data_IF_896147260847
#
_entry.id   IF_896147260847
#
_cell.length_a   1.000
_cell.length_b   1.000
_cell.length_c   1.000
_cell.angle_alpha   90.00
_cell.angle_beta   90.00
_cell.angle_gamma   90.00
#
_symmetry.space_group_name_H-M   'P 1'
#
loop_
_entity.id
_entity.type
_entity.pdbx_description
1 polymer ?
#
# COMPACT_ATOMS: atom_id res chain seq x y z
N UNK A 1 -2.62 -18.74 -13.88
CA UNK A 1 -3.66 -18.27 -13.47
C UNK A 1 -3.54 -17.14 -14.62
N UNK A 2 -5.79 -17.04 -15.25
CA UNK A 2 -5.47 -15.81 -15.62
C UNK A 2 -6.31 -14.39 -14.64
N UNK A 3 -5.41 -13.74 -14.48
CA UNK A 3 -5.71 -12.60 -14.03
C UNK A 3 -7.22 -12.15 -14.93
N UNK A 4 -8.51 -11.15 -14.06
CA UNK A 4 -9.43 -10.63 -14.42
C UNK A 4 -9.03 -9.46 -15.43
N UNK A 5 -9.83 -9.37 -16.05
CA UNK A 5 -8.90 -7.68 -17.08
C UNK A 5 -9.85 -6.61 -16.03
N UNK A 6 -8.32 -5.88 -15.76
CA UNK A 6 -8.75 -4.79 -14.99
C UNK A 6 -9.64 -2.98 -16.33
N UNK A 7 -10.29 -2.89 -15.98
CA UNK A 7 -10.77 -1.44 -17.16
C UNK A 7 -10.02 -0.36 -17.50
N UNK A 8 -8.56 -0.70 -16.96
CA UNK A 8 -7.63 0.97 -17.05
C UNK A 8 -6.15 0.39 -17.38
N UNK A 9 -5.96 1.17 -18.55
CA UNK A 9 -4.52 0.47 -19.23
C UNK A 9 -3.21 0.73 -18.18
N UNK A 10 -3.13 1.38 -17.13
CA UNK A 10 -1.64 1.93 -16.66
C UNK A 10 -2.03 0.96 -15.49
N UNK A 11 -2.38 -0.05 -15.48
CA UNK A 11 -2.20 -1.01 -13.73
C UNK A 11 -1.16 -2.26 -14.26
N UNK A 12 -0.98 -2.50 -15.19
CA UNK A 12 0.24 -3.64 -15.56
C UNK A 12 1.56 -3.49 -15.39
N UNK A 13 2.20 -1.67 -15.85
CA UNK A 13 2.76 -0.92 -15.50
C UNK A 13 2.99 -0.88 -14.37
N UNK A 14 2.43 -0.61 -12.88
CA UNK A 14 2.16 -0.08 -11.77
C UNK A 14 2.94 -1.54 -11.33
N UNK A 15 2.11 -2.67 -11.04
CA UNK A 15 2.26 -4.16 -10.42
C UNK A 15 3.89 -4.91 -11.24
N UNK A 16 4.35 -3.94 -12.07
CA UNK A 16 5.54 -5.01 -12.73
C UNK A 16 6.71 -4.09 -12.30
N UNK A 17 6.26 -2.60 -11.73
CA UNK A 17 7.32 -1.79 -10.84
C UNK A 17 7.15 -2.08 -9.66
N UNK A 18 6.45 -2.85 -9.11
CA UNK A 18 6.26 -3.18 -7.50
C UNK A 18 7.05 -3.93 -7.54
N UNK A 19 6.59 -5.62 -8.69
CA UNK A 19 7.65 -6.77 -8.53
C UNK A 19 8.97 -6.25 -8.29
N UNK A 20 9.31 -5.72 -10.15
CA UNK A 20 10.75 -5.14 -9.70
C UNK A 20 11.67 -4.85 -8.61
N UNK A 21 10.69 -3.43 -7.94
CA UNK A 21 11.69 -2.93 -6.64
C UNK A 21 11.16 -4.47 -5.83
N UNK A 22 10.65 -4.88 -5.57
CA UNK A 22 10.72 -5.99 -4.71
C UNK A 22 11.89 -6.75 -4.54
N UNK A 23 12.05 -7.12 -6.20
CA UNK A 23 12.91 -7.93 -6.42
C UNK A 23 14.62 -7.29 -5.87
N UNK A 24 14.58 -6.13 -6.62
CA UNK A 24 15.67 -5.45 -6.85
C UNK A 24 16.30 -4.94 -5.31
N UNK A 25 14.69 -5.06 -3.95
CA UNK A 25 15.16 -5.12 -2.61
C UNK A 25 15.40 -6.18 -2.12
N UNK A 26 15.12 -7.09 -2.98
CA UNK A 26 15.90 -8.74 -2.36
C UNK A 26 17.04 -9.24 -3.02
N UNK A 27 17.70 -8.51 -4.07
CA UNK A 27 18.84 -8.75 -4.26
C UNK A 27 20.00 -8.04 -3.81
N UNK A 28 19.68 -7.05 -3.19
CA UNK A 28 20.44 -5.92 -2.90
C UNK A 28 19.54 -5.47 -1.26
N UNK A 29 20.37 -6.13 -0.30
CA UNK A 29 18.89 -5.52 0.63
C UNK A 29 20.01 -4.33 1.27
N UNK A 30 19.42 -3.21 1.34
CA UNK A 30 19.82 -2.32 2.12
C UNK A 30 20.89 -2.42 3.54
N UNK A 31 21.88 -1.68 3.96
CA UNK A 31 22.68 -1.81 4.57
C UNK A 31 21.80 -0.70 5.95
N UNK A 32 20.92 0.28 5.58
CA UNK A 32 20.28 1.05 6.97
C UNK A 32 18.46 1.54 6.02
N UNK A 33 18.39 2.15 6.77
CA UNK A 33 17.18 2.65 6.68
C UNK A 33 16.65 3.83 5.59
N UNK A 34 17.66 4.53 4.54
CA UNK A 34 17.55 5.77 3.92
C UNK A 34 17.59 4.61 2.35
N UNK A 35 17.03 3.73 2.30
CA UNK A 35 16.80 3.26 0.62
C UNK A 35 15.67 3.64 0.55
N UNK A 36 15.52 4.25 -0.86
CA UNK A 36 14.55 4.60 -2.03
C UNK A 36 13.36 3.22 -2.21
N UNK A 37 13.95 2.13 -2.40
CA UNK A 37 13.36 0.89 -2.98
C UNK A 37 12.50 0.55 -1.37
N UNK A 38 13.33 0.55 -0.22
CA UNK A 38 12.24 0.28 1.16
C UNK A 38 11.37 1.52 1.60
N UNK A 39 11.92 2.65 0.85
CA UNK A 39 10.69 3.93 1.08
C UNK A 39 9.45 3.32 -0.10
N UNK A 40 9.84 3.05 -0.87
CA UNK A 40 8.49 3.48 -1.92
C UNK A 40 7.61 1.94 -1.19
N UNK A 41 8.60 0.68 -0.79
CA UNK A 41 7.44 -0.24 -0.44
C UNK A 41 6.88 -0.20 1.01
N UNK A 42 7.37 1.26 1.67
CA UNK A 42 6.50 1.29 3.55
C UNK A 42 5.68 2.36 2.72
N UNK A 43 5.80 3.09 1.70
CA UNK A 43 5.13 4.33 1.06
C UNK A 43 3.45 3.50 0.82
N UNK A 44 3.28 3.03 0.44
CA UNK A 44 1.91 2.10 0.07
C UNK A 44 1.11 1.56 0.87
N UNK A 45 1.45 0.61 2.15
CA UNK A 45 1.04 0.24 3.13
C UNK A 45 0.69 1.74 3.98
N UNK A 46 1.28 2.64 3.81
CA UNK A 46 1.10 3.67 4.74
C UNK A 46 -0.04 4.61 4.09
N UNK A 47 -0.18 4.96 2.24
CA UNK A 47 -1.35 5.72 2.49
C UNK A 47 -2.72 4.67 2.16
N UNK A 48 -2.29 3.42 1.56
CA UNK A 48 -3.84 2.38 1.34
C UNK A 48 -4.44 2.41 2.98
N UNK A 49 -3.45 1.65 4.03
CA UNK A 49 -4.02 1.32 5.49
C UNK A 49 -4.70 1.80 6.03
N UNK A 50 -3.82 3.18 6.57
CA UNK A 50 -3.28 4.51 7.60
C UNK A 50 -4.85 5.67 6.88
N UNK A 51 -5.64 5.16 5.94
CA UNK A 51 -6.63 6.26 5.28
C UNK A 51 -7.98 5.27 5.68
N UNK A 52 -8.57 6.54 5.44
CA UNK A 52 -10.11 6.36 6.28
C UNK A 52 -11.09 6.63 4.61
N UNK A 53 -11.09 4.94 4.18
CA UNK A 53 -11.77 5.18 2.47
C UNK A 53 -13.18 5.19 2.33
N UNK A 54 -14.25 5.59 3.25
CA UNK A 54 -15.11 5.68 3.19
C UNK A 54 -16.13 7.02 3.36
N UNK A 55 -15.28 7.77 3.43
CA UNK A 55 -15.61 9.00 4.09
C UNK A 55 -15.51 10.07 2.85
N UNK A 56 -15.22 9.04 1.24
CA UNK A 56 -15.54 10.00 0.63
C UNK A 56 -16.69 10.11 0.01
N UNK A 57 -17.71 10.91 0.10
CA UNK A 57 -19.17 11.05 -0.53
C UNK A 57 -18.46 11.50 -2.12
N UNK A 58 -19.29 11.21 -3.01
CA UNK A 58 -19.10 11.71 -4.54
C UNK A 58 -19.05 13.05 -4.49
N UNK A 59 -18.03 13.91 -4.70
CA UNK A 59 -18.35 15.00 -4.85
C UNK A 59 -18.68 15.41 -5.96
N UNK A 60 -19.42 16.18 -6.47
CA UNK A 60 -20.02 16.68 -7.71
C UNK A 60 -19.28 17.34 -8.68
N UNK A 61 -19.20 16.14 -10.11
CA UNK A 61 -18.78 17.00 -11.19
C UNK A 61 -18.96 18.56 -11.64
N UNK A 62 -17.97 19.59 -11.26
CA UNK A 62 -18.69 20.47 -11.77
C UNK A 62 -19.11 20.45 -13.59
N UNK A 63 -20.06 21.69 -14.26
CA UNK A 63 -20.40 20.78 -15.92
C UNK A 63 -19.14 20.81 -16.31
N UNK A 64 -19.09 20.30 -17.64
CA UNK A 64 -18.58 20.29 -18.71
C UNK A 64 -18.14 21.81 -19.09
N UNK A 65 -17.16 22.81 -18.67
CA UNK A 65 -16.71 24.15 -19.50
C UNK A 65 -16.85 23.78 -20.79
N UNK A 66 -17.28 24.40 -22.32
CA UNK A 66 -16.97 24.57 -23.35
C UNK A 66 -16.15 25.05 -23.05
N UNK A 67 -14.76 25.15 -23.43
CA UNK A 67 -13.60 25.61 -23.86
C UNK A 67 -12.20 25.07 -24.47
N UNK A 68 -12.08 25.45 -26.09
CA UNK A 68 -11.10 25.19 -27.39
C UNK A 68 -9.80 24.83 -27.06
N UNK A 69 -9.26 24.86 -25.39
CA UNK A 69 -8.13 24.79 -25.08
C UNK A 69 -7.20 23.79 -24.27
N UNK A 70 -7.35 22.47 -25.18
CA UNK A 70 -7.26 21.26 -24.80
C UNK A 70 -5.13 21.61 -24.47
N UNK A 71 -4.72 22.35 -23.65
CA UNK A 71 -3.63 22.11 -22.97
C UNK A 71 -3.27 20.90 -22.45
N UNK A 72 -2.66 19.77 -22.07
CA UNK A 72 -2.29 19.40 -21.21
C UNK A 72 -1.53 19.54 -19.41
N UNK A 73 -3.36 20.44 -19.37
CA UNK A 73 -3.39 20.42 -18.05
C UNK A 73 -3.87 19.13 -17.44
N UNK A 74 -3.04 18.49 -16.39
CA UNK A 74 -3.95 17.50 -15.59
C UNK A 74 -4.29 17.85 -14.67
N UNK A 75 -6.35 18.08 -15.65
CA UNK A 75 -7.42 18.75 -14.65
C UNK A 75 -7.51 17.59 -13.69
N UNK A 76 -7.47 18.48 -12.53
CA UNK A 76 -6.60 17.86 -10.95
C UNK A 76 -8.60 17.33 -10.84
N UNK A 77 -8.84 16.28 -11.21
CA UNK A 77 -10.20 15.23 -11.07
C UNK A 77 -10.10 14.61 -9.90
N UNK A 78 -9.12 14.35 -8.85
CA UNK A 78 -9.14 14.09 -7.96
C UNK A 78 -10.04 14.32 -7.23
N UNK A 79 -11.40 14.29 -7.20
CA UNK A 79 -12.98 14.67 -6.40
C UNK A 79 -13.50 13.20 -6.31
N UNK A 80 -13.42 12.85 -5.14
CA UNK A 80 -13.65 12.13 -4.29
C UNK A 80 -13.56 10.16 -4.90
N UNK A 81 -13.17 10.51 -6.21
CA UNK A 81 -13.02 9.08 -6.91
C UNK A 81 -11.96 8.60 -6.74
N UNK A 82 -11.55 7.52 -6.26
CA UNK A 82 -12.20 6.65 -5.61
C UNK A 82 -10.97 5.65 -4.35
N UNK A 83 -11.02 6.27 -3.19
CA UNK A 83 -10.16 5.04 -2.40
C UNK A 83 -10.36 3.72 -2.74
N UNK A 84 -11.60 3.17 -2.79
CA UNK A 84 -12.36 1.62 -3.18
C UNK A 84 -11.52 1.25 -4.57
N UNK A 85 -10.80 2.28 -5.49
CA UNK A 85 -10.03 1.87 -6.45
C UNK A 85 -8.68 1.68 -6.07
N UNK A 86 -8.16 3.06 -5.33
CA UNK A 86 -6.85 2.89 -4.58
C UNK A 86 -6.91 1.67 -3.79
N UNK A 87 -7.58 1.25 -2.84
CA UNK A 87 -7.67 0.17 -2.10
C UNK A 87 -7.41 -1.13 -3.17
N UNK A 88 -8.28 -1.40 -4.08
CA UNK A 88 -8.53 -2.41 -5.10
C UNK A 88 -7.29 -1.96 -5.95
N UNK A 89 -6.56 -1.08 -5.70
CA UNK A 89 -5.20 -1.21 -6.71
C UNK A 89 -3.92 -1.49 -5.55
N UNK A 90 -3.99 -1.11 -4.65
CA UNK A 90 -2.64 -0.66 -3.75
C UNK A 90 -2.42 -2.34 -3.08
N UNK A 91 -3.23 -2.57 -2.41
CA UNK A 91 -3.49 -4.04 -2.05
C UNK A 91 -2.64 -4.99 -3.05
N UNK A 92 -3.20 -5.13 -4.52
CA UNK A 92 -2.44 -5.47 -4.98
C UNK A 92 -0.84 -5.73 -5.51
N UNK A 93 -0.70 -4.10 -5.50
CA UNK A 93 1.03 -3.80 -5.72
C UNK A 93 1.71 -3.89 -4.06
N UNK A 94 1.16 -4.09 -3.07
CA UNK A 94 1.46 -4.56 -1.89
C UNK A 94 2.06 -6.39 -1.89
N UNK A 95 1.07 -6.62 -2.15
CA UNK A 95 1.61 -8.54 -2.52
C UNK A 95 2.88 -8.90 -3.04
N UNK A 96 3.36 -8.45 -4.01
CA UNK A 96 5.32 -8.77 -4.57
C UNK A 96 5.79 -8.13 -3.88
N UNK A 97 6.00 -7.56 -3.09
CA UNK A 97 6.48 -6.27 -1.96
C UNK A 97 6.96 -7.35 -0.85
N UNK A 98 5.90 -7.84 -0.36
CA UNK A 98 5.78 -8.71 0.80
C UNK A 98 5.79 -10.13 0.72
N UNK A 99 5.87 -10.21 -0.57
CA UNK A 99 6.13 -11.97 -0.79
C UNK A 99 7.85 -12.05 -0.97
N UNK A 100 8.14 -11.72 -1.81
CA UNK A 100 9.58 -11.23 -2.45
C UNK A 100 10.65 -10.39 -1.08
N UNK A 101 10.29 -9.78 -0.63
CA UNK A 101 11.12 -8.59 0.60
C UNK A 101 10.69 -8.54 1.71
N UNK A 102 9.34 -9.34 2.35
CA UNK A 102 8.60 -8.94 3.36
C UNK A 102 9.67 -8.84 4.49
N UNK A 103 10.47 -9.74 4.59
CA UNK A 103 11.23 -10.18 5.32
C UNK A 103 12.57 -9.46 5.66
N UNK A 104 12.61 -8.79 4.68
CA UNK A 104 13.75 -7.88 4.40
C UNK A 104 13.20 -5.90 5.07
N UNK A 105 12.18 -6.01 4.48
CA UNK A 105 11.15 -5.24 5.01
C UNK A 105 10.65 -5.08 6.57
N UNK A 106 10.70 -6.09 6.89
CA UNK A 106 10.31 -6.45 8.70
C UNK A 106 11.62 -6.09 9.40
N UNK A 107 12.71 -6.40 9.13
CA UNK A 107 14.12 -6.06 9.26
C UNK A 107 14.28 -5.07 10.24
N UNK A 108 13.61 -3.90 9.44
CA UNK A 108 13.53 -2.56 9.26
C UNK A 108 12.39 -1.71 10.72
N UNK A 109 11.50 -3.32 11.06
CA UNK A 109 11.00 -2.90 12.09
C UNK A 109 11.60 -1.52 13.23
N UNK A 110 11.59 -0.57 13.88
CA UNK A 110 12.14 0.05 14.77
C UNK A 110 13.51 0.63 14.48
N UNK A 111 13.81 0.98 13.15
CA UNK A 111 14.70 1.54 12.78
C UNK A 111 14.24 2.40 11.33
N UNK A 112 13.19 1.98 10.76
CA UNK A 112 12.76 3.53 9.55
C UNK A 112 11.89 4.46 10.16
N UNK A 113 12.28 5.48 9.93
CA UNK A 113 11.37 6.92 9.96
C UNK A 113 10.63 6.91 8.65
N UNK A 114 9.33 7.25 9.35
CA UNK A 114 8.31 7.14 8.05
C UNK A 114 7.96 8.90 7.99
N UNK A 115 7.78 9.54 8.69
CA UNK A 115 7.51 11.08 8.67
C UNK A 115 7.42 11.39 6.87
N UNK A 116 8.56 11.26 6.87
CA UNK A 116 8.37 11.72 4.64
C UNK A 116 6.98 11.06 3.91
N UNK A 117 6.54 9.86 4.05
CA UNK A 117 5.70 9.34 4.36
C UNK A 117 4.07 9.72 4.40
N UNK A 118 4.38 10.25 5.76
CA UNK A 118 3.09 10.94 6.63
C UNK A 118 2.51 11.98 6.60
N UNK A 119 3.87 12.72 5.91
CA UNK A 119 3.46 14.46 5.56
C UNK A 119 2.50 14.37 4.35
N UNK A 120 2.31 13.29 3.62
CA UNK A 120 1.37 13.16 1.86
C UNK A 120 0.11 12.55 2.68
N UNK A 121 -0.11 12.18 4.01
CA UNK A 121 -1.62 12.01 4.21
C UNK A 121 -2.76 12.75 4.36
N UNK A 122 -3.78 12.48 4.21
CA UNK A 122 -4.65 13.34 4.35
C UNK A 122 -4.95 13.99 5.93
N UNK A 123 -4.89 14.37 6.74
CA UNK A 123 -4.76 14.91 8.27
C UNK A 123 -5.97 14.13 8.74
N UNK A 124 -7.58 14.49 8.26
CA UNK A 124 -8.51 14.34 9.08
C UNK A 124 -8.77 13.20 8.86
N UNK A 125 -8.39 12.46 7.78
CA UNK A 125 -8.40 11.21 7.49
C UNK A 125 -7.50 9.80 7.86
N UNK A 126 -6.60 10.62 8.47
CA UNK A 126 -5.67 9.63 9.02
C UNK A 126 -5.76 8.75 10.36
N UNK A 127 -6.10 7.20 9.83
CA UNK A 127 -6.52 6.44 11.02
C UNK A 127 -5.17 5.80 12.05
N UNK A 128 -3.95 6.06 11.74
CA UNK A 128 -3.16 5.89 12.33
C UNK A 128 -2.62 6.91 13.48
N UNK A 129 -2.40 7.13 14.67
CA UNK A 129 -2.36 7.97 15.12
C UNK A 129 -1.42 7.65 16.78
N UNK A 130 -0.34 6.68 16.05
CA UNK A 130 0.92 6.12 16.54
C UNK A 130 1.91 7.29 16.24
N UNK A 131 3.74 6.99 17.11
CA UNK A 131 4.53 7.20 15.82
C UNK A 131 5.04 7.90 14.64
N UNK A 132 5.59 8.25 13.99
CA UNK A 132 5.93 8.26 12.64
C UNK A 132 7.09 7.16 12.17
N UNK A 133 6.91 6.81 13.45
CA UNK A 133 8.04 5.50 12.98
C UNK A 133 7.63 4.05 12.49
N UNK A 134 8.42 3.52 12.04
CA UNK A 134 7.59 1.99 11.50
C UNK A 134 8.23 1.23 12.76
N UNK A 135 6.96 0.95 13.47
CA UNK A 135 7.11 0.42 14.78
C UNK A 135 6.48 -1.35 14.36
N UNK A 136 6.38 -1.87 15.61
CA UNK A 136 5.75 -3.75 15.44
C UNK A 136 4.13 -3.08 15.86
N UNK A 137 3.57 -1.79 16.63
CA UNK A 137 2.61 -1.64 16.65
C UNK A 137 1.70 -1.25 15.16
N UNK A 138 2.74 -0.76 14.59
CA UNK A 138 2.09 0.09 13.06
C UNK A 138 1.93 -1.22 12.33
N UNK A 139 3.18 -2.35 12.33
CA UNK A 139 3.19 -3.16 11.53
C UNK A 139 1.91 -4.37 11.45
N UNK A 140 1.74 -4.42 13.20
CA UNK A 140 0.40 -5.15 13.36
C UNK A 140 -1.04 -4.23 13.44
N UNK A 141 -1.18 -2.82 13.56
CA UNK A 141 -2.30 -2.03 13.00
C UNK A 141 -2.43 -2.46 11.41
N UNK A 142 -1.24 -2.35 10.24
CA UNK A 142 -1.63 -2.81 9.03
C UNK A 142 -2.52 -4.39 8.77
N UNK A 143 -2.15 -5.29 9.79
CA UNK A 143 -2.43 -6.72 9.48
C UNK A 143 -4.00 -6.22 10.21
N UNK A 144 -4.54 -5.22 10.61
CA UNK A 144 -6.06 -5.53 11.44
C UNK A 144 -6.13 -4.42 10.20
N UNK A 145 -6.03 -3.46 9.59
CA UNK A 145 -6.63 -2.90 8.19
C UNK A 145 -6.66 -3.97 7.10
N UNK A 146 -5.67 -4.48 6.84
CA UNK A 146 -6.35 -5.85 5.86
C UNK A 146 -7.28 -7.20 5.81
N UNK A 147 -7.26 -6.95 7.13
CA UNK A 147 -7.79 -8.25 7.39
C UNK A 147 -9.31 -7.45 7.68
N UNK A 148 -9.47 -6.17 7.96
CA UNK A 148 -10.63 -5.36 7.69
C UNK A 148 -11.17 -5.63 6.21
N UNK A 149 -10.20 -5.37 5.23
CA UNK A 149 -10.06 -5.01 3.83
C UNK A 149 -11.10 -6.43 3.09
N UNK A 150 -10.19 -7.65 3.79
CA UNK A 150 -10.77 -8.76 3.30
C UNK A 150 -12.21 -9.16 3.39
N UNK A 151 -13.12 -8.15 4.34
CA UNK A 151 -14.37 -8.36 4.58
C UNK A 151 -15.35 -7.63 4.11
N UNK A 152 -14.69 -6.32 3.42
CA UNK A 152 -15.56 -5.56 2.45
C UNK A 152 -16.09 -5.91 1.32
N UNK A 153 -17.23 -6.08 1.19
CA UNK A 153 -18.01 -6.75 0.37
C UNK A 153 -17.89 -5.72 -1.34
N UNK A 154 -17.87 -4.44 -0.87
CA UNK A 154 -17.65 -3.41 -1.91
C UNK A 154 -16.00 -3.17 -2.63
N UNK A 155 -15.43 -3.62 -2.55
CA UNK A 155 -13.89 -4.48 -2.86
C UNK A 155 -14.11 -5.50 -3.72
N UNK A 156 -12.98 -5.99 -4.59
CA UNK A 156 -13.39 -6.61 -5.67
C UNK A 156 -12.66 -7.60 -4.99
N UNK A 157 -13.53 -9.25 -5.13
CA UNK A 157 -12.77 -10.40 -4.42
C UNK A 157 -11.32 -10.80 -4.57
N UNK A 158 -10.53 -10.12 -5.84
CA UNK A 158 -9.37 -10.46 -6.01
C UNK A 158 -8.48 -9.86 -4.72
N UNK A 159 -8.86 -8.65 -4.57
CA UNK A 159 -8.78 -7.46 -3.55
C UNK A 159 -8.52 -8.29 -1.98
N UNK A 160 -9.80 -8.81 -1.83
CA UNK A 160 -10.30 -9.51 -0.48
C UNK A 160 -9.19 -10.51 -0.22
N UNK A 161 -8.95 -11.24 -1.26
CA UNK A 161 -8.05 -12.39 -1.03
C UNK A 161 -6.94 -11.83 -1.03
N UNK A 162 -6.51 -11.01 -1.80
CA UNK A 162 -4.68 -10.42 -1.72
C UNK A 162 -4.39 -10.06 -0.13
N UNK A 163 -5.61 -9.29 0.09
CA UNK A 163 -5.35 -8.68 1.56
C UNK A 163 -5.28 -9.79 2.45
N UNK A 164 -6.16 -11.35 2.46
CA UNK A 164 -5.66 -12.12 3.33
C UNK A 164 -4.97 -12.81 3.35
N UNK A 165 -3.89 -13.27 1.78
CA UNK A 165 -2.92 -13.05 1.78
C UNK A 165 -1.40 -12.73 2.44
N UNK A 166 -2.18 -11.05 2.51
CA UNK A 166 -0.92 -10.18 2.84
C UNK A 166 -1.14 -10.58 4.42
N UNK A 167 -1.87 -10.86 5.01
CA UNK A 167 -2.21 -10.98 6.43
C UNK A 167 -1.44 -12.37 6.70
N UNK A 168 -1.54 -13.32 6.07
CA UNK A 168 -0.53 -14.66 6.27
C UNK A 168 0.85 -14.74 5.91
N UNK A 169 1.25 -13.54 4.98
CA UNK A 169 2.85 -13.61 4.68
C UNK A 169 3.21 -12.79 5.73
N UNK A 170 2.45 -11.68 6.33
CA UNK A 170 2.83 -10.88 7.32
C UNK A 170 2.99 -11.61 8.85
N UNK A 171 2.04 -12.86 8.98
CA UNK A 171 2.19 -13.60 10.06
C UNK A 171 3.28 -15.17 10.27
N UNK A 172 3.69 -15.41 8.58
CA UNK A 172 4.80 -15.97 8.57
C UNK A 172 6.12 -15.50 8.64
N UNK A 173 6.17 -14.10 8.09
CA UNK A 173 7.71 -13.26 8.54
C UNK A 173 7.71 -13.59 9.73
N UNK A 174 6.49 -13.02 10.75
CA UNK A 174 6.64 -12.99 12.47
C UNK A 174 7.74 -14.46 12.81
N UNK A 175 6.73 -15.27 12.65
CA UNK A 175 6.98 -16.60 12.89
C UNK A 175 8.74 -17.19 12.95
N UNK A 176 8.78 -16.71 11.24
CA UNK A 176 10.25 -17.14 10.42
C UNK A 176 11.12 -16.37 11.65
N UNK A 177 10.88 -14.95 11.84
CA UNK A 177 11.90 -14.02 12.46
C UNK A 177 11.94 -14.61 14.17
N UNK A 178 10.89 -14.99 14.63
CA UNK A 178 10.80 -15.33 15.94
C UNK A 178 11.77 -16.63 16.11
N UNK A 179 11.48 -17.39 14.97
CA UNK A 179 12.26 -19.13 15.26
C UNK A 179 13.84 -18.55 15.34
N UNK A 180 14.08 -17.93 14.16
CA UNK A 180 15.69 -17.41 14.04
C UNK A 180 16.05 -16.78 14.99
N UNK A 181 15.37 -16.11 15.98
CA UNK A 181 15.73 -15.45 16.84
C UNK A 181 16.21 -16.32 18.50
N UNK A 182 15.38 -17.47 18.61
CA UNK A 182 15.43 -18.47 19.39
C UNK A 182 16.15 -19.67 19.14
N UNK A 183 17.09 -19.77 17.75
CA UNK A 183 17.90 -20.63 17.54
C UNK A 183 19.45 -19.67 17.99
N UNK A 184 19.32 -18.78 18.23
CA UNK A 184 20.87 -18.04 18.32
C UNK A 184 21.13 -18.19 20.05
#
# INVERSE_FOLDING_TARGET
MRYGIYPFEGWYTFHSSSAFCAHYLSAYPPHGPGSRELSIALRIPVFALEQEPWKHGPVPLPPPSPSLLQRHNLVDGRVATNYILMLNTDVHAMVPFFEIAGSIIFKFVGKKDLTLAEANKKPDLNLWKGDSSFSKERWDFWKERLQWISEQNELMERTRDDAQKLVEIMHSIEQQTREKNSAL
#
